data_IF_025571630558
#
_entry.id   IF_025571630558
#
_cell.length_a   1.000
_cell.length_b   1.000
_cell.length_c   1.000
_cell.angle_alpha   90.00
_cell.angle_beta   90.00
_cell.angle_gamma   90.00
#
_symmetry.space_group_name_H-M   'P 1'
#
loop_
_entity.id
_entity.type
_entity.pdbx_description
1 polymer ?
#
# COMPACT_ATOMS: atom_id res chain seq x y z
N UNK A 1 0.36 22.80 8.17
CA UNK A 1 -0.41 21.85 8.56
C UNK A 1 -0.42 20.72 7.27
N UNK A 2 -0.27 19.22 7.41
CA UNK A 2 -0.04 18.64 6.79
C UNK A 2 -1.03 18.08 6.07
N UNK A 3 -1.30 17.56 4.95
CA UNK A 3 -2.74 17.65 4.19
C UNK A 3 -2.66 15.88 3.29
N UNK A 4 -3.02 14.73 3.88
CA UNK A 4 -2.86 13.73 3.30
C UNK A 4 -3.93 13.22 2.95
N UNK A 5 -4.58 13.35 1.66
CA UNK A 5 -5.93 12.86 1.72
C UNK A 5 -5.84 11.84 0.50
N UNK A 6 -7.24 10.53 0.57
CA UNK A 6 -7.28 9.57 0.32
C UNK A 6 -8.23 9.44 -1.05
N UNK A 7 -8.36 8.31 -1.64
CA UNK A 7 -9.11 7.98 -2.65
C UNK A 7 -10.04 7.41 -2.06
N UNK A 8 -11.26 7.39 -1.89
CA UNK A 8 -11.82 6.77 -1.32
C UNK A 8 -12.44 5.53 -1.71
N UNK A 9 -12.20 5.20 -3.62
CA UNK A 9 -12.57 4.25 -4.05
C UNK A 9 -11.49 3.35 -4.11
N UNK A 10 -10.20 3.65 -3.65
CA UNK A 10 -9.01 2.95 -3.95
C UNK A 10 -8.89 1.66 -3.64
N UNK A 11 -9.80 0.65 -3.16
CA UNK A 11 -9.90 -0.68 -3.17
C UNK A 11 -11.08 -0.89 -4.79
N UNK A 12 -12.12 -0.21 -4.17
CA UNK A 12 -12.90 -0.24 -5.59
C UNK A 12 -12.46 -0.25 -7.08
N UNK A 13 -11.52 0.25 -6.91
CA UNK A 13 -10.81 0.73 -8.33
C UNK A 13 -10.06 -0.26 -9.26
N UNK A 14 -9.13 -1.12 -8.44
CA UNK A 14 -8.55 -2.36 -8.08
C UNK A 14 -9.14 -3.73 -8.17
N UNK A 15 -10.03 -3.77 -7.89
CA UNK A 15 -10.71 -5.39 -7.04
C UNK A 15 -12.44 -4.82 -7.30
N UNK A 16 -13.07 -6.43 -7.00
CA UNK A 16 -14.35 -6.32 -7.07
C UNK A 16 -14.86 -6.86 -5.51
N UNK A 17 -15.36 -5.55 -4.72
CA UNK A 17 -15.94 -5.27 -3.71
C UNK A 17 -16.85 -7.31 -3.27
N UNK A 18 -16.83 -8.08 -1.98
CA UNK A 18 -17.47 -9.02 -1.81
C UNK A 18 -18.98 -8.41 -1.64
N UNK A 19 -19.38 -9.55 -1.98
CA UNK A 19 -21.25 -9.26 -2.04
C UNK A 19 -21.20 -8.83 -0.29
N UNK A 20 -20.87 -9.41 0.62
CA UNK A 20 -20.51 -8.44 1.82
C UNK A 20 -19.53 -7.04 1.94
N UNK A 21 -20.03 -6.72 2.26
CA UNK A 21 -18.92 -5.25 1.73
C UNK A 21 -18.19 -4.97 2.90
N UNK A 22 -18.83 -6.06 4.49
CA UNK A 22 -17.64 -5.87 5.79
C UNK A 22 -16.63 -7.22 5.38
N UNK A 23 -16.84 -7.99 4.67
CA UNK A 23 -15.86 -8.84 4.21
C UNK A 23 -14.35 -8.30 3.30
N UNK A 24 -14.50 -7.13 2.78
CA UNK A 24 -14.08 -6.61 2.19
C UNK A 24 -13.46 -6.70 0.72
N UNK A 25 -12.79 -7.08 -0.23
CA UNK A 25 -12.21 -6.99 -1.79
C UNK A 25 -11.60 -8.28 -1.88
N UNK A 26 -12.38 -9.07 -2.92
CA UNK A 26 -11.53 -10.17 -4.28
C UNK A 26 -11.22 -9.30 -5.57
N UNK A 27 -9.95 -9.31 -5.11
CA UNK A 27 -9.41 -8.65 -6.26
C UNK A 27 -7.73 -8.49 -5.78
N UNK A 28 -7.35 -8.14 -7.41
CA UNK A 28 -5.79 -7.99 -7.16
C UNK A 28 -5.49 -7.27 -5.82
N UNK A 29 -4.36 -7.93 -5.24
CA UNK A 29 -3.36 -7.56 -4.57
C UNK A 29 -2.78 -5.83 -4.85
N UNK A 30 -3.25 -5.19 -3.94
CA UNK A 30 -3.54 -3.69 -3.70
C UNK A 30 -2.11 -3.16 -3.93
N UNK A 31 -2.61 -2.21 -4.80
CA UNK A 31 -1.21 -1.58 -5.60
C UNK A 31 -1.50 -0.07 -4.93
N UNK A 32 -0.37 0.64 -4.55
CA UNK A 32 -0.69 2.20 -3.55
C UNK A 32 0.42 3.55 -4.38
N UNK A 33 -0.39 4.32 -5.33
CA UNK A 33 0.39 5.49 -5.86
C UNK A 33 0.28 6.11 -4.87
N UNK A 34 1.11 7.37 -4.18
CA UNK A 34 1.56 8.26 -3.60
C UNK A 34 1.71 9.23 -4.49
N UNK A 35 0.65 10.43 -4.81
CA UNK A 35 0.90 11.83 -5.51
C UNK A 35 1.13 13.04 -4.67
N UNK A 36 2.41 13.45 -5.03
CA UNK A 36 3.07 14.54 -3.92
C UNK A 36 3.74 15.22 -4.85
N UNK A 37 4.20 16.71 -4.86
CA UNK A 37 5.45 17.20 -5.45
C UNK A 37 6.74 17.25 -4.27
N UNK A 38 6.50 15.98 -3.41
CA UNK A 38 7.46 15.67 -2.13
C UNK A 38 8.34 14.30 -2.49
N UNK A 39 8.37 13.49 -4.16
CA UNK A 39 8.27 12.56 -4.15
C UNK A 39 9.69 11.77 -3.77
N UNK A 40 11.23 12.30 -3.50
CA UNK A 40 11.55 11.37 -2.66
C UNK A 40 11.34 11.15 -1.47
N UNK A 41 10.74 12.04 -0.29
CA UNK A 41 10.50 12.07 0.97
C UNK A 41 8.73 11.00 1.23
N UNK A 42 8.04 10.62 -0.01
CA UNK A 42 7.18 10.11 -0.52
C UNK A 42 7.61 8.71 -1.01
N UNK A 43 8.38 8.68 -1.50
CA UNK A 43 9.36 7.49 -2.07
C UNK A 43 9.39 6.59 -1.14
N UNK A 44 10.43 7.61 -0.01
CA UNK A 44 11.07 6.98 1.58
C UNK A 44 9.76 6.48 2.40
N UNK A 45 8.51 7.18 2.45
CA UNK A 45 7.72 7.47 3.36
C UNK A 45 7.33 5.87 2.98
N UNK A 46 6.68 5.98 1.65
CA UNK A 46 6.02 4.30 0.69
C UNK A 46 6.78 3.10 1.21
N UNK A 47 7.96 3.30 1.12
CA UNK A 47 9.06 2.09 1.75
C UNK A 47 8.94 2.01 2.80
N UNK A 48 8.82 2.68 4.09
CA UNK A 48 8.64 2.14 5.27
C UNK A 48 6.90 1.40 5.37
N UNK A 49 6.24 2.31 4.80
CA UNK A 49 4.40 1.95 5.07
C UNK A 49 4.54 0.26 4.36
N UNK A 50 4.97 0.40 3.12
CA UNK A 50 4.82 -0.93 2.76
C UNK A 50 5.94 -1.91 3.42
N UNK A 51 6.54 -2.06 3.89
CA UNK A 51 7.27 -3.41 4.91
C UNK A 51 6.26 -3.28 6.30
N UNK A 52 5.96 -2.17 6.38
CA UNK A 52 4.67 -2.31 7.70
C UNK A 52 3.53 -2.85 7.09
N UNK A 53 2.93 -2.60 6.38
CA UNK A 53 1.81 -3.22 5.89
C UNK A 53 1.80 -4.85 5.28
N UNK A 54 3.20 -5.11 5.08
CA UNK A 54 3.26 -6.87 4.66
C UNK A 54 2.94 -7.63 6.05
N UNK A 55 3.24 -7.03 7.07
CA UNK A 55 2.94 -8.02 8.50
C UNK A 55 1.12 -7.57 9.40
N UNK A 56 0.45 -7.00 8.33
CA UNK A 56 -0.92 -6.05 9.10
C UNK A 56 -1.95 -7.65 8.25
N UNK A 57 -2.56 -8.02 9.18
CA UNK A 57 -3.26 -9.90 9.20
C UNK A 57 -4.69 -9.38 8.92
N UNK A 58 -5.33 -10.24 8.38
CA UNK A 58 -6.79 -10.11 8.05
C UNK A 58 -7.61 -9.48 9.20
N UNK A 59 -7.40 -9.10 10.52
CA UNK A 59 -8.10 -9.02 11.19
C UNK A 59 -7.48 -7.00 11.44
N UNK A 60 -6.65 -6.91 10.87
CA UNK A 60 -6.45 -5.16 10.79
C UNK A 60 -5.26 -5.11 11.53
N UNK A 61 -4.89 -6.46 12.22
CA UNK A 61 -3.70 -5.75 12.97
C UNK A 61 -2.26 -5.95 12.49
N UNK A 62 -1.20 -5.19 13.35
CA UNK A 62 -0.08 -5.38 12.62
C UNK A 62 0.98 -5.91 13.38
N UNK A 63 1.36 -7.23 12.87
CA UNK A 63 2.04 -8.53 13.35
C UNK A 63 3.53 -7.97 13.88
N UNK A 64 4.27 -8.53 15.10
CA UNK A 64 5.82 -8.61 15.05
C UNK A 64 6.31 -9.35 13.90
N UNK A 65 7.49 -9.83 13.46
CA UNK A 65 7.87 -10.61 12.96
C UNK A 65 7.57 -11.97 13.31
N UNK A 66 7.85 -12.20 14.72
CA UNK A 66 7.49 -13.55 15.73
C UNK A 66 6.08 -14.16 15.37
N UNK A 67 5.71 -13.33 15.46
CA UNK A 67 3.82 -13.11 15.31
C UNK A 67 3.45 -13.79 13.89
N UNK A 68 4.08 -13.28 12.68
CA UNK A 68 3.91 -13.58 11.39
C UNK A 68 4.47 -14.67 11.26
N UNK A 69 6.11 -15.53 11.69
CA UNK A 69 6.87 -16.42 11.52
C UNK A 69 5.75 -17.92 12.33
N UNK A 70 4.57 -17.43 13.57
CA UNK A 70 4.03 -18.26 13.73
C UNK A 70 2.56 -18.65 12.47
N UNK A 71 2.31 -18.20 11.70
CA UNK A 71 1.33 -18.56 10.20
C UNK A 71 -0.08 -18.72 11.29
N UNK A 72 -0.46 -18.41 12.26
CA UNK A 72 -1.66 -18.17 12.99
C UNK A 72 -2.70 -17.16 11.65
N UNK A 73 -1.76 -16.00 11.65
CA UNK A 73 -3.04 -15.10 10.47
C UNK A 73 -2.49 -14.81 9.63
N UNK A 74 -3.24 -15.06 8.33
CA UNK A 74 -2.85 -14.50 7.08
C UNK A 74 -1.89 -13.12 7.26
N UNK A 75 -1.18 -13.03 6.41
CA UNK A 75 -0.31 -11.41 5.78
C UNK A 75 -0.04 -11.56 4.51
N UNK A 76 0.48 -10.26 3.86
CA UNK A 76 0.48 -10.54 2.30
C UNK A 76 2.02 -11.08 2.41
N UNK A 77 2.29 -12.16 1.28
CA UNK A 77 3.40 -13.05 0.77
C UNK A 77 4.47 -12.29 0.33
N UNK A 78 3.90 -10.70 -0.11
CA UNK A 78 5.42 -10.09 -0.59
C UNK A 78 4.64 -8.71 -1.00
N UNK A 79 6.10 -7.97 -0.72
CA UNK A 79 5.60 -6.28 -1.02
C UNK A 79 7.03 -5.61 -1.93
N UNK A 80 6.33 -4.95 -2.70
CA UNK A 80 7.22 -4.78 -3.84
C UNK A 80 8.58 -3.56 -3.38
N UNK A 81 9.28 -3.79 -4.57
CA UNK A 81 10.21 -2.24 -4.22
C UNK A 81 8.86 -1.20 -4.38
N UNK A 82 9.87 0.01 -3.90
CA UNK A 82 9.37 1.93 -4.83
C UNK A 82 9.50 1.68 -5.78
N UNK A 83 8.64 1.68 -6.75
CA UNK A 83 8.81 2.33 -7.99
C UNK A 83 8.49 3.84 -8.45
N UNK A 84 9.32 4.25 -9.43
CA UNK A 84 9.21 5.40 -9.77
C UNK A 84 8.32 5.44 -10.98
N UNK A 85 6.96 6.60 -10.71
CA UNK A 85 6.37 6.73 -11.96
C UNK A 85 6.30 8.01 -12.31
N UNK A 86 5.99 8.56 -13.38
CA UNK A 86 5.30 9.74 -13.75
C UNK A 86 4.32 10.48 -12.78
N UNK A 87 3.41 9.68 -12.51
CA UNK A 87 2.42 10.00 -11.26
C UNK A 87 2.92 10.15 -10.22
N UNK A 88 4.21 9.32 -9.49
CA UNK A 88 4.29 9.39 -8.18
C UNK A 88 5.32 7.93 -7.65
N UNK A 89 5.32 8.21 -6.33
CA UNK A 89 6.27 6.10 -6.00
C UNK A 89 4.64 5.81 -5.85
N UNK A 90 5.50 4.36 -6.83
CA UNK A 90 4.29 3.69 -6.18
C UNK A 90 4.61 2.13 -5.83
N UNK A 91 3.93 1.22 -5.33
CA UNK A 91 4.47 0.11 -4.17
C UNK A 91 2.93 -0.84 -4.12
N UNK A 92 3.38 -2.42 -4.39
CA UNK A 92 2.26 -3.27 -4.11
C UNK A 92 2.27 -4.23 -3.32
N UNK A 93 1.23 -5.17 -2.66
CA UNK A 93 1.50 -5.97 -1.64
C UNK A 93 0.55 -7.57 -2.72
N UNK A 94 1.20 -8.30 -2.27
CA UNK A 94 0.81 -9.98 -3.06
C UNK A 94 -0.01 -10.25 -1.85
N UNK A 95 -1.30 -10.04 -1.59
CA UNK A 95 -2.55 -10.50 -1.41
C UNK A 95 -3.07 -12.15 -1.36
N UNK A 96 -2.51 -12.39 -2.55
CA UNK A 96 -2.91 -13.63 -3.56
C UNK A 96 -4.75 -13.42 -3.99
N UNK A 97 -5.44 -11.99 -4.13
CA UNK A 97 -5.86 -11.90 -4.20
C UNK A 97 -6.88 -11.61 -3.33
N UNK A 98 -6.74 -11.55 -1.73
CA UNK A 98 -7.37 -11.76 -0.46
C UNK A 98 -7.49 -10.51 0.18
N UNK A 99 -7.94 -9.31 0.38
CA UNK A 99 -8.12 -7.93 1.16
C UNK A 99 -8.96 -7.92 1.76
N UNK A 100 -9.32 -8.46 2.99
CA UNK A 100 -10.20 -8.48 4.39
C UNK A 100 -10.03 -6.90 4.45
N UNK A 101 -11.41 -6.28 4.85
CA UNK A 101 -11.65 -4.70 5.23
C UNK A 101 -10.76 -4.39 6.33
N UNK A 102 -10.86 -5.31 7.62
CA UNK A 102 -9.89 -4.69 8.34
C UNK A 102 -8.53 -4.21 8.11
N UNK A 103 -7.81 -5.43 7.31
CA UNK A 103 -6.72 -5.52 6.38
C UNK A 103 -6.30 -4.57 5.66
N UNK A 104 -7.13 -4.09 4.94
CA UNK A 104 -7.14 -2.86 3.69
C UNK A 104 -7.25 -1.78 4.41
N UNK A 105 -8.57 -0.76 5.66
CA UNK A 105 -8.15 -0.26 5.98
C UNK A 105 -7.13 -0.20 7.39
N UNK A 106 -6.15 -0.72 7.70
CA UNK A 106 -5.35 -0.92 8.65
C UNK A 106 -4.18 -0.36 7.79
N UNK A 107 -3.64 -0.87 6.41
CA UNK A 107 -2.77 -0.79 5.22
C UNK A 107 -2.90 0.93 5.10
N UNK A 108 -3.74 1.67 5.10
CA UNK A 108 -4.78 2.98 4.75
C UNK A 108 -3.79 3.97 5.37
N UNK A 109 -4.42 3.30 7.23
CA UNK A 109 -3.86 3.97 7.93
C UNK A 109 -2.87 4.31 8.33
N UNK A 110 -1.68 2.84 8.08
CA UNK A 110 -0.10 3.09 7.99
C UNK A 110 0.26 4.42 6.97
N UNK A 111 -0.16 3.91 5.80
CA UNK A 111 0.17 4.55 4.61
C UNK A 111 0.55 6.10 5.10
N UNK A 112 -0.99 6.98 5.68
CA UNK A 112 -1.20 8.26 6.33
C UNK A 112 -0.44 8.30 7.34
N UNK A 113 -0.23 7.61 8.25
CA UNK A 113 0.60 8.08 9.83
C UNK A 113 2.07 7.50 8.87
N UNK A 114 2.66 7.14 8.14
CA UNK A 114 4.13 7.56 7.29
C UNK A 114 4.35 8.78 6.58
N UNK A 115 3.23 9.10 6.06
CA UNK A 115 2.92 10.21 5.27
C UNK A 115 3.06 11.48 5.82
N UNK A 116 2.37 11.54 7.06
CA UNK A 116 2.01 12.56 8.02
C UNK A 116 2.79 12.97 9.16
N UNK A 117 3.85 11.69 9.82
CA UNK A 117 5.08 11.81 10.30
C UNK A 117 5.84 12.74 9.46
N UNK A 118 6.34 12.45 8.65
CA UNK A 118 7.44 13.32 7.73
C UNK A 118 6.74 14.78 7.21
N UNK A 119 5.65 14.93 7.34
CA UNK A 119 4.86 16.47 7.03
C UNK A 119 4.96 16.27 5.60
N UNK A 120 4.53 15.51 4.60
CA UNK A 120 4.17 15.31 2.99
C UNK A 120 2.59 15.54 3.01
N UNK A 121 2.76 16.41 1.95
CA UNK A 121 1.34 16.69 1.23
C UNK A 121 0.95 15.70 0.22
N UNK A 122 -0.35 15.19 0.40
CA UNK A 122 0.28 14.04 -0.27
C UNK A 122 -1.59 13.29 -0.79
N UNK A 123 -1.43 13.17 -2.21
CA UNK A 123 -2.89 12.25 -2.45
C UNK A 123 -2.41 10.67 -2.56
N UNK A 124 -3.33 9.87 -1.57
CA UNK A 124 -2.64 8.24 -2.19
C UNK A 124 -4.45 7.83 -2.77
N UNK A 125 -3.60 6.97 -3.59
CA UNK A 125 -5.02 6.48 -4.77
C UNK A 125 -4.00 5.07 -5.54
N UNK A 126 -4.46 4.62 -6.38
CA UNK A 126 -4.09 3.31 -6.86
C UNK A 126 -3.79 3.76 -8.80
N UNK A 127 -2.89 3.76 -9.51
CA UNK A 127 -2.21 3.90 -10.82
C UNK A 127 -3.23 3.17 -11.61
N UNK A 128 -3.77 4.10 -12.71
CA UNK A 128 -4.46 3.52 -13.98
C UNK A 128 -3.51 2.28 -14.47
N UNK A 129 -3.55 0.92 -14.08
CA UNK A 129 -2.88 0.05 -14.95
C UNK A 129 -2.90 -0.16 -16.04
N UNK A 130 -2.33 0.40 -17.55
CA UNK A 130 -2.45 -0.50 -18.92
C UNK A 130 -2.29 -1.88 -18.27
N UNK A 131 -2.86 -2.64 -18.97
CA UNK A 131 -2.48 -4.11 -19.15
C UNK A 131 -1.31 -4.62 -20.16
N UNK A 132 -1.61 -3.50 -21.04
CA UNK A 132 0.00 -3.85 -21.91
C UNK A 132 0.93 -3.09 -21.86
N UNK A 133 1.32 -2.61 -20.05
CA UNK A 133 2.57 -1.66 -20.14
C UNK A 133 3.48 -2.49 -19.24
N UNK A 134 4.50 -2.69 -19.94
CA UNK A 134 5.74 -3.43 -19.78
C UNK A 134 6.20 -2.44 -18.73
N UNK A 135 6.29 -3.24 -16.77
CA UNK A 135 6.68 -2.59 -16.08
C UNK A 135 8.24 -2.37 -15.72
N UNK A 136 8.33 -1.42 -16.80
CA UNK A 136 9.77 -0.93 -16.78
C UNK A 136 10.28 0.28 -16.13
N UNK A 137 9.54 0.44 -15.06
CA UNK A 137 10.03 1.92 -13.88
C UNK A 137 10.79 1.83 -13.79
N UNK A 138 12.02 3.14 -12.87
CA UNK A 138 12.84 2.61 -12.05
C UNK A 138 12.60 2.19 -10.69
N UNK A 139 13.25 1.62 -10.12
CA UNK A 139 13.33 1.65 -8.41
C UNK A 139 14.17 3.01 -7.85
N UNK A 140 13.26 2.97 -7.12
CA UNK A 140 13.89 4.12 -5.61
C UNK A 140 14.22 2.86 -4.73
N UNK A 141 15.70 3.25 -4.83
CA UNK A 141 16.75 3.04 -3.54
C UNK A 141 17.19 4.35 -2.68
N UNK A 142 16.30 3.02 -1.35
CA UNK A 142 16.87 4.04 -0.40
C UNK A 142 18.82 4.31 0.08
N UNK A 143 18.49 5.76 0.29
CA UNK A 143 20.29 6.10 0.40
C UNK A 143 20.53 5.30 1.71
N UNK A 144 21.77 4.33 1.66
CA UNK A 144 22.27 3.60 2.63
C UNK A 144 22.99 4.68 3.25
N UNK A 145 22.20 5.21 4.46
CA UNK A 145 22.60 6.42 5.27
C UNK A 145 23.63 5.70 6.42
#
# INVERSE_FOLDING_TARGET
MVDVTLDPEIFDAQGEAYPDPEEGWNGPSPVFLVQSDQTEQAAQALHRAIIRCKFVGTSGRELTREEDATGEEYTANYYSPVYLTDAGPMAYLDTKGELPRAMGEAMLRILVEELTAQGIDAYLTTPSLDPDEEWQWPIWEPDEG
#
